data_IF_550927343337
#
_entry.id   IF_550927343337
#
_cell.length_a   1.000
_cell.length_b   1.000
_cell.length_c   1.000
_cell.angle_alpha   90.00
_cell.angle_beta   90.00
_cell.angle_gamma   90.00
#
_symmetry.space_group_name_H-M   'P 1'
#
loop_
_entity.id
_entity.type
_entity.pdbx_description
1 polymer ?
#
# COMPACT_ATOMS: atom_id res chain seq x y z
N UNK A 1 3.36 7.33 14.83
CA UNK A 1 4.60 7.31 13.86
C UNK A 1 5.16 9.24 14.07
N UNK A 2 6.54 9.59 14.16
CA UNK A 2 6.92 10.75 14.20
C UNK A 2 6.56 11.11 12.76
N UNK A 3 7.47 12.09 12.28
CA UNK A 3 7.60 12.49 10.61
C UNK A 3 8.20 11.32 9.63
N UNK A 4 9.35 11.23 10.81
CA UNK A 4 10.13 10.01 10.37
C UNK A 4 10.74 8.78 11.50
N UNK A 5 11.04 7.41 10.90
CA UNK A 5 11.52 6.83 11.88
C UNK A 5 12.66 6.34 10.82
N UNK A 6 13.74 5.86 11.97
CA UNK A 6 15.21 5.10 11.58
C UNK A 6 15.32 3.51 11.04
N UNK A 7 15.83 3.10 10.14
CA UNK A 7 16.15 1.59 10.19
C UNK A 7 17.83 1.99 10.48
N UNK A 8 18.40 1.54 11.03
CA UNK A 8 20.02 1.75 11.15
C UNK A 8 21.00 1.25 9.73
N UNK A 9 19.73 -0.29 9.62
CA UNK A 9 20.79 -0.77 8.31
C UNK A 9 19.57 -1.55 7.45
N UNK A 10 19.40 -1.30 6.38
CA UNK A 10 18.51 -2.02 5.26
C UNK A 10 18.86 -1.93 3.91
N UNK A 11 18.54 -3.00 3.29
CA UNK A 11 18.85 -3.09 1.51
C UNK A 11 17.81 -1.97 0.75
N UNK A 12 18.67 -1.04 0.17
CA UNK A 12 18.26 -0.14 -0.73
C UNK A 12 17.91 -0.40 -1.66
N UNK A 13 16.55 -0.03 -2.30
CA UNK A 13 15.70 0.33 -2.84
C UNK A 13 15.49 1.58 -3.62
N UNK A 14 15.43 1.93 -5.15
CA UNK A 14 16.02 3.62 -5.45
C UNK A 14 14.73 3.63 -6.69
N UNK A 15 14.11 4.72 -6.71
CA UNK A 15 14.11 5.29 -8.60
C UNK A 15 14.49 5.24 -9.24
N UNK A 16 13.91 4.99 -10.11
CA UNK A 16 12.83 4.70 -10.95
C UNK A 16 11.92 2.97 -10.23
N UNK A 17 11.10 3.36 -9.32
CA UNK A 17 10.04 2.06 -9.78
C UNK A 17 8.89 1.97 -10.22
N UNK A 18 8.72 0.74 -11.33
CA UNK A 18 8.27 1.05 -12.39
C UNK A 18 6.98 0.09 -11.75
N UNK A 19 6.39 0.62 -11.54
CA UNK A 19 4.64 0.81 -10.81
C UNK A 19 3.78 1.68 -11.20
N UNK A 20 2.02 1.27 -11.44
CA UNK A 20 1.12 2.41 -11.74
C UNK A 20 1.29 3.84 -10.55
N UNK A 21 1.16 4.99 -10.42
CA UNK A 21 1.15 6.33 -9.58
C UNK A 21 0.13 5.45 -8.52
N UNK A 22 0.84 5.55 -7.44
CA UNK A 22 0.17 4.68 -6.13
C UNK A 22 -1.51 6.25 -5.67
N UNK A 23 -2.58 5.55 -5.25
CA UNK A 23 -3.06 5.62 -5.44
C UNK A 23 -3.40 7.11 -4.34
N UNK A 24 -2.70 6.20 -2.92
CA UNK A 24 -1.98 7.17 -1.97
C UNK A 24 -0.43 6.92 -1.85
N UNK A 25 0.39 7.84 -1.60
CA UNK A 25 1.96 7.43 -1.23
C UNK A 25 2.19 8.73 0.15
N UNK A 26 2.44 7.40 0.96
CA UNK A 26 2.01 7.93 2.57
C UNK A 26 3.60 7.36 3.06
N UNK A 27 4.90 6.83 2.99
CA UNK A 27 5.84 7.43 2.78
C UNK A 27 7.31 7.06 2.00
N UNK A 28 8.43 7.81 1.85
CA UNK A 28 9.31 8.34 0.98
C UNK A 28 10.53 7.62 2.08
N UNK A 29 11.28 6.40 1.39
CA UNK A 29 12.82 6.72 1.97
C UNK A 29 13.59 7.68 1.32
N UNK A 30 14.36 7.60 2.50
CA UNK A 30 15.66 8.27 1.71
C UNK A 30 16.47 7.27 2.52
N UNK A 31 17.72 6.83 1.45
CA UNK A 31 18.91 6.06 1.24
C UNK A 31 20.03 7.23 2.08
N UNK A 32 21.05 6.25 2.56
CA UNK A 32 22.56 6.65 2.36
C UNK A 32 23.48 7.09 1.14
N UNK A 33 23.07 6.38 0.22
CA UNK A 33 23.59 6.63 -1.29
C UNK A 33 23.15 7.69 -1.72
N UNK A 34 21.90 8.26 -0.89
CA UNK A 34 21.40 9.46 -2.02
C UNK A 34 20.09 9.16 -2.49
N UNK A 35 19.81 7.93 -2.83
CA UNK A 35 18.83 7.43 -3.58
C UNK A 35 17.16 7.49 -2.54
N UNK A 36 16.27 7.83 -3.64
CA UNK A 36 14.65 8.19 -2.55
C UNK A 36 13.91 6.94 -3.21
N UNK A 37 12.69 6.27 -2.76
CA UNK A 37 12.20 5.13 -3.13
C UNK A 37 10.71 5.63 -2.06
N UNK A 38 9.77 5.44 -3.29
CA UNK A 38 8.00 5.11 -2.41
C UNK A 38 7.77 4.06 -1.74
N UNK A 39 8.38 4.06 -0.57
CA UNK A 39 8.51 2.92 0.02
C UNK A 39 6.97 2.72 1.06
N UNK A 40 5.67 3.46 0.91
CA UNK A 40 4.23 3.53 1.23
C UNK A 40 3.64 3.48 0.45
N UNK A 41 2.97 2.77 -0.23
CA UNK A 41 2.37 2.93 -1.33
C UNK A 41 0.75 1.77 -0.66
N UNK A 42 -0.69 2.98 -1.48
CA UNK A 42 -1.71 2.43 -1.01
C UNK A 42 -2.30 2.44 -2.67
N UNK A 43 -3.04 1.07 -3.00
CA UNK A 43 -4.13 1.13 -4.22
C UNK A 43 -5.07 0.65 -3.82
N UNK A 44 -6.18 0.54 -4.88
CA UNK A 44 -7.77 0.10 -4.85
C UNK A 44 -7.30 -0.89 -6.58
N UNK A 45 -8.33 -2.00 -6.05
CA UNK A 45 -8.34 -2.84 -6.96
C UNK A 45 -9.79 -3.84 -6.89
N UNK A 46 -10.34 -2.96 -7.77
CA UNK A 46 -11.83 -3.64 -7.40
C UNK A 46 -12.81 -3.02 -6.12
N UNK A 47 -12.93 -4.22 -5.10
CA UNK A 47 -13.22 -3.70 -3.76
C UNK A 47 -12.14 -4.26 -2.74
N UNK A 48 -10.92 -4.58 -3.43
CA UNK A 48 -9.64 -4.70 -2.82
C UNK A 48 -8.52 -3.55 -2.39
N UNK A 49 -8.49 -3.49 -1.34
CA UNK A 49 -7.15 -2.27 -0.86
C UNK A 49 -6.02 -3.11 -1.14
N UNK A 50 -4.91 -2.54 -1.65
CA UNK A 50 -3.82 -3.20 -1.43
C UNK A 50 -2.57 -1.94 -1.06
N UNK A 51 -1.71 -2.36 0.03
CA UNK A 51 -0.51 -1.79 0.59
C UNK A 51 0.81 -2.05 0.42
N UNK A 52 1.60 -1.48 -0.48
CA UNK A 52 3.04 -2.20 -0.62
C UNK A 52 3.90 -1.79 0.55
N UNK A 53 4.91 -2.24 1.63
CA UNK A 53 5.88 -1.94 2.03
C UNK A 53 6.95 -2.45 2.42
N UNK A 54 7.63 -1.30 1.83
CA UNK A 54 9.43 -1.79 1.03
C UNK A 54 10.12 -2.27 2.32
N UNK A 55 10.49 -1.95 3.64
CA UNK A 55 11.71 -2.64 4.19
C UNK A 55 11.06 -4.21 4.89
N UNK A 56 11.98 -4.92 4.95
CA UNK A 56 11.87 -6.40 5.17
C UNK A 56 13.00 -7.43 4.66
N UNK A 57 14.16 -6.59 4.79
CA UNK A 57 15.18 -7.56 3.80
C UNK A 57 15.82 -8.56 4.62
N UNK A 58 16.16 -9.78 4.63
CA UNK A 58 16.19 -11.19 5.69
C UNK A 58 17.35 -10.98 6.35
N UNK A 59 18.12 -10.38 5.91
CA UNK A 59 19.47 -10.16 6.49
C UNK A 59 19.49 -9.39 7.46
N UNK A 60 18.78 -8.19 7.69
CA UNK A 60 18.59 -7.69 8.98
C UNK A 60 17.08 -8.17 9.85
N UNK A 61 16.95 -7.61 11.28
CA UNK A 61 16.12 -7.82 12.29
C UNK A 61 14.71 -7.05 11.71
N UNK A 62 14.68 -6.53 10.53
CA UNK A 62 13.77 -5.58 10.10
C UNK A 62 12.20 -5.68 10.91
N UNK A 63 11.92 -6.61 10.62
CA UNK A 63 10.44 -6.92 11.57
C UNK A 63 10.65 -7.18 12.92
N UNK A 64 11.60 -6.88 13.74
CA UNK A 64 11.76 -6.42 14.99
C UNK A 64 11.56 -5.24 15.30
N UNK A 65 11.89 -4.32 14.54
CA UNK A 65 11.15 -2.51 14.93
C UNK A 65 9.94 -2.90 14.76
N UNK A 66 9.29 -1.43 16.19
CA UNK A 66 8.41 -1.31 16.41
C UNK A 66 7.64 -0.71 15.48
N UNK A 67 8.53 0.86 15.20
CA UNK A 67 7.25 1.14 13.67
C UNK A 67 7.24 0.11 12.85
N UNK A 68 7.98 -0.47 12.36
CA UNK A 68 7.51 -1.49 11.02
C UNK A 68 6.24 -2.32 11.46
N UNK A 69 6.08 -2.76 12.88
CA UNK A 69 5.06 -3.78 13.20
C UNK A 69 3.89 -2.91 13.28
N UNK A 70 4.06 -1.70 13.74
CA UNK A 70 3.34 -0.63 13.74
C UNK A 70 2.78 0.31 12.42
N UNK A 71 3.40 -0.26 11.68
CA UNK A 71 3.11 0.14 10.05
C UNK A 71 2.26 -0.56 9.78
N UNK A 72 2.86 -2.13 9.71
CA UNK A 72 2.08 -3.12 8.90
C UNK A 72 0.86 -3.46 10.22
N UNK A 73 0.54 -3.44 11.56
CA UNK A 73 -0.40 -3.07 11.72
C UNK A 73 -1.58 -2.29 11.93
N UNK A 74 -1.31 -1.15 11.40
CA UNK A 74 -2.25 -0.08 10.76
C UNK A 74 -2.51 -0.44 9.35
N UNK A 75 -2.04 -0.85 8.66
CA UNK A 75 -2.39 -1.58 7.17
C UNK A 75 -3.25 -2.86 7.07
N UNK A 76 -2.60 -3.46 8.42
CA UNK A 76 -3.98 -4.77 8.14
C UNK A 76 -5.07 -4.46 8.45
N UNK A 77 -5.59 -2.97 9.31
CA UNK A 77 -6.89 -2.54 9.84
C UNK A 77 -7.30 -1.81 8.66
N UNK A 78 -6.56 -1.03 7.75
CA UNK A 78 -6.78 -0.53 6.72
C UNK A 78 -7.26 -1.03 5.63
N UNK A 79 -6.63 -2.12 5.26
CA UNK A 79 -6.78 -3.55 4.40
C UNK A 79 -8.30 -4.38 4.68
N UNK A 80 -9.00 -3.50 5.87
CA UNK A 80 -9.87 -4.84 6.09
C UNK A 80 -11.15 -4.31 5.26
N UNK A 81 -12.06 -5.56 4.60
CA UNK A 81 -13.07 -5.03 4.01
C UNK A 81 -14.03 -4.17 3.86
N UNK A 82 -14.37 -2.96 3.36
CA UNK A 82 -15.15 -2.33 3.74
C UNK A 82 -16.84 -2.49 3.70
N UNK A 83 -17.24 -3.84 3.44
CA UNK A 83 -18.51 -3.81 3.54
C UNK A 83 -19.82 -3.58 2.51
N UNK A 84 -18.96 -3.21 1.20
CA UNK A 84 -19.73 -2.28 0.49
C UNK A 84 -20.94 -3.60 -0.68
N UNK A 85 -21.47 -3.36 -1.83
CA UNK A 85 -22.40 -3.84 -2.44
C UNK A 85 -21.63 -4.75 -3.28
N UNK A 86 -22.67 -6.03 -3.52
CA UNK A 86 -21.75 -6.88 -4.56
C UNK A 86 -21.64 -6.35 -5.71
N UNK A 87 -20.77 -6.20 -6.39
CA UNK A 87 -20.92 -5.56 -7.74
C UNK A 87 -21.00 -6.87 -9.07
N UNK A 88 -22.20 -6.51 -9.84
CA UNK A 88 -22.49 -7.44 -10.43
C UNK A 88 -22.33 -6.94 -11.96
N UNK A 89 -22.11 -7.08 -13.00
CA UNK A 89 -22.06 -6.91 -14.47
C UNK A 89 -22.27 -7.50 -15.52
N UNK A 90 -23.08 -7.58 -16.60
CA UNK A 90 -23.43 -8.59 -17.68
C UNK A 90 -24.70 -7.49 -18.01
N UNK A 91 -25.40 -8.62 -19.04
CA UNK A 91 -26.31 -7.66 -19.54
C UNK A 91 -27.68 -7.60 -18.44
N UNK A 92 -28.74 -6.87 -18.48
CA UNK A 92 -29.81 -6.74 -18.06
C UNK A 92 -31.22 -6.65 -19.14
N UNK A 93 -31.58 -7.61 -18.75
CA UNK A 93 -32.95 -7.56 -20.06
C UNK A 93 -33.63 -6.99 -19.27
N UNK A 94 -33.74 -6.73 -17.74
CA UNK A 94 -35.10 -6.03 -17.43
C UNK A 94 -34.45 -4.54 -17.35
N UNK A 95 -34.83 -3.36 -17.95
CA UNK A 95 -34.82 -2.18 -17.47
C UNK A 95 -35.36 -1.17 -16.37
N UNK A 96 -34.34 -0.54 -15.91
CA UNK A 96 -35.08 0.10 -14.89
C UNK A 96 -36.13 1.35 -15.24
N UNK A 97 -36.37 1.76 -15.81
CA UNK A 97 -37.69 2.25 -16.47
C UNK A 97 -38.15 1.80 -17.83
N UNK A 98 -39.65 2.06 -17.84
CA UNK A 98 -40.42 1.62 -18.85
C UNK A 98 -39.82 2.27 -20.39
N UNK A 99 -39.57 0.91 -21.16
CA UNK A 99 -39.34 1.60 -22.86
C UNK A 99 -40.27 2.20 -23.31
N UNK A 100 -40.50 2.68 -24.00
CA UNK A 100 -41.84 3.36 -24.31
C UNK A 100 -41.14 3.43 -26.59
#
# INVERSE_FOLDING_TARGET
LGEYFELPQEEMYGEFFDIPAPDELVLVSWFQGGEVFRSGCCYSRGRGRIFYFRPGHETYPTYYDANVQRVIANAVRWLAPAGGPVVTFGHRPQPLEAVT
#
